data_IF_784878766060
#
_entry.id   IF_784878766060
#
_cell.length_a   1.000
_cell.length_b   1.000
_cell.length_c   1.000
_cell.angle_alpha   90.00
_cell.angle_beta   90.00
_cell.angle_gamma   90.00
#
_symmetry.space_group_name_H-M   'P 1'
#
loop_
_entity.id
_entity.type
_entity.pdbx_description
1 polymer ?
#
# COMPACT_ATOMS: atom_id res chain seq x y z
N UNK A 1 -18.57 18.11 0.85
CA UNK A 1 -18.14 19.77 1.86
C UNK A 1 -18.30 19.34 3.23
N UNK A 2 -18.58 18.38 4.04
CA UNK A 2 -18.85 17.99 5.22
C UNK A 2 -17.64 18.27 6.26
N UNK A 3 -16.39 18.12 5.20
CA UNK A 3 -15.05 18.21 5.79
C UNK A 3 -14.24 19.81 5.33
N UNK A 4 -14.96 20.60 4.91
CA UNK A 4 -14.38 21.32 4.51
C UNK A 4 -13.63 21.86 2.78
N UNK A 5 -13.65 20.48 2.35
CA UNK A 5 -13.09 20.30 0.66
C UNK A 5 -13.99 20.33 -0.21
N UNK A 6 -13.47 20.11 -1.42
CA UNK A 6 -14.21 20.99 -2.64
C UNK A 6 -15.37 20.08 -2.52
N UNK A 7 -16.75 20.69 -3.20
CA UNK A 7 -17.78 19.48 -3.17
C UNK A 7 -17.77 19.07 -4.89
N UNK A 8 -17.01 18.06 -4.30
CA UNK A 8 -16.46 16.82 -6.08
C UNK A 8 -17.42 15.59 -5.49
N UNK A 9 -17.85 14.75 -6.69
CA UNK A 9 -17.94 13.34 -6.11
C UNK A 9 -17.16 12.83 -6.08
N UNK A 10 -16.53 11.82 -5.01
CA UNK A 10 -16.13 10.96 -5.02
C UNK A 10 -15.74 9.47 -5.72
N UNK A 11 -15.18 9.35 -6.74
CA UNK A 11 -14.92 8.36 -7.80
C UNK A 11 -14.15 7.49 -6.71
N UNK A 12 -14.67 6.11 -6.29
CA UNK A 12 -13.07 5.20 -5.92
C UNK A 12 -12.98 4.46 -6.53
N UNK A 13 -11.62 3.73 -6.65
CA UNK A 13 -11.34 2.57 -7.64
C UNK A 13 -10.54 1.83 -6.16
N UNK A 14 -10.68 0.54 -6.88
CA UNK A 14 -10.13 -0.84 -6.43
C UNK A 14 -9.26 -1.60 -7.79
N UNK A 15 -9.07 -2.28 -6.83
CA UNK A 15 -8.45 -3.89 -7.59
C UNK A 15 -9.70 -5.27 -7.19
N UNK A 16 -9.75 -5.92 -7.91
CA UNK A 16 -10.65 -7.02 -7.33
C UNK A 16 -10.21 -7.88 -6.31
N UNK A 17 -11.07 -7.95 -5.23
CA UNK A 17 -10.42 -8.04 -3.48
C UNK A 17 -10.00 -10.27 -4.01
N UNK A 18 -10.52 -10.66 -4.84
CA UNK A 18 -10.58 -12.31 -5.32
C UNK A 18 -9.07 -12.13 -5.74
N UNK A 19 -8.19 -11.28 -6.56
CA UNK A 19 -7.29 -11.30 -6.97
C UNK A 19 -5.86 -10.62 -6.74
N UNK A 20 -6.49 -9.33 -5.39
CA UNK A 20 -5.40 -9.01 -5.10
C UNK A 20 -5.65 -8.97 -3.51
N UNK A 21 -4.11 -9.52 -2.82
CA UNK A 21 -4.28 -9.25 -1.59
C UNK A 21 -4.29 -8.16 -1.07
N UNK A 22 -3.79 -6.90 -1.48
CA UNK A 22 -4.33 -5.56 -1.02
C UNK A 22 -5.50 -5.11 -1.23
N UNK A 23 -6.28 -5.81 -2.00
CA UNK A 23 -7.77 -5.59 -1.96
C UNK A 23 -8.60 -6.17 -0.85
N UNK A 24 -8.16 -7.29 -0.81
CA UNK A 24 -8.75 -8.58 0.15
C UNK A 24 -8.60 -8.14 1.55
N UNK A 25 -7.26 -7.68 2.01
CA UNK A 25 -6.52 -6.76 3.05
C UNK A 25 -7.55 -5.92 3.59
N UNK A 26 -7.82 -4.98 2.66
CA UNK A 26 -8.88 -3.77 3.19
C UNK A 26 -10.06 -4.10 3.17
N UNK A 27 -10.77 -5.09 2.72
CA UNK A 27 -12.13 -5.71 2.81
C UNK A 27 -11.95 -6.10 4.03
N UNK A 28 -11.28 -7.01 4.21
CA UNK A 28 -11.34 -7.82 5.83
C UNK A 28 -11.38 -6.48 6.79
N UNK A 29 -10.43 -5.75 6.62
CA UNK A 29 -9.76 -4.96 7.67
C UNK A 29 -10.61 -3.79 8.07
N UNK A 30 -10.90 -3.08 6.43
CA UNK A 30 -11.88 -1.28 6.95
C UNK A 30 -13.10 -1.73 6.79
N UNK A 31 -13.36 -2.70 5.72
CA UNK A 31 -14.85 -2.53 5.39
C UNK A 31 -15.43 -4.15 6.36
N UNK A 32 -14.82 -4.77 7.15
CA UNK A 32 -15.42 -5.74 8.45
C UNK A 32 -15.53 -7.11 7.63
N UNK A 33 -15.28 -6.97 6.32
CA UNK A 33 -15.99 -8.30 5.48
C UNK A 33 -16.69 -8.02 4.10
N UNK A 34 -17.69 -6.65 4.77
CA UNK A 34 -18.69 -6.14 3.75
C UNK A 34 -17.93 -6.15 2.13
N UNK A 35 -18.67 -6.36 1.18
CA UNK A 35 -18.26 -5.98 0.20
C UNK A 35 -17.98 -5.04 -0.65
N UNK A 36 -17.14 -4.36 -1.01
CA UNK A 36 -17.25 -3.62 -1.98
C UNK A 36 -18.73 -2.89 -2.43
N UNK A 37 -18.84 -1.62 -2.28
CA UNK A 37 -19.82 -0.41 -2.71
C UNK A 37 -20.16 -1.04 -4.28
N UNK A 38 -21.01 -0.10 -5.38
CA UNK A 38 -21.57 -0.90 -5.95
C UNK A 38 -20.80 0.19 -7.33
N UNK A 39 -20.38 1.41 -6.60
CA UNK A 39 -19.94 2.60 -7.28
C UNK A 39 -18.44 2.28 -7.42
N UNK A 40 -17.90 1.89 -6.80
CA UNK A 40 -16.26 0.77 -6.93
C UNK A 40 -15.45 0.73 -7.99
N UNK A 41 -15.33 1.45 -8.91
CA UNK A 41 -14.79 0.59 -10.20
C UNK A 41 -13.45 0.32 -10.14
N UNK A 42 -13.93 -1.13 -10.52
CA UNK A 42 -12.48 -2.04 -10.68
C UNK A 42 -11.65 -2.08 -11.13
N UNK A 43 -10.14 -2.20 -11.07
CA UNK A 43 -9.27 -1.92 -12.31
C UNK A 43 -8.33 -3.12 -12.21
N UNK A 44 -7.85 -3.31 -13.33
CA UNK A 44 -6.97 -4.57 -13.42
C UNK A 44 -5.60 -5.12 -12.70
N UNK A 45 -4.92 -3.53 -12.44
CA UNK A 45 -3.86 -3.67 -12.23
C UNK A 45 -3.56 -1.77 -11.41
N UNK A 46 -2.79 -1.91 -10.89
CA UNK A 46 -2.10 -0.94 -9.94
C UNK A 46 -1.92 0.50 -10.63
N UNK A 47 -0.90 0.16 -12.00
CA UNK A 47 -0.78 1.19 -12.26
C UNK A 47 -1.32 1.76 -13.24
N UNK A 48 -2.75 1.03 -14.45
CA UNK A 48 -3.61 1.68 -14.66
C UNK A 48 -4.24 2.68 -13.15
N UNK A 49 -4.56 2.04 -12.01
CA UNK A 49 -5.76 2.66 -11.51
C UNK A 49 -5.23 4.15 -10.75
N UNK A 50 -3.27 3.71 -10.83
CA UNK A 50 -2.88 5.07 -10.03
C UNK A 50 -2.56 6.36 -11.31
N UNK A 51 -2.57 6.08 -12.70
CA UNK A 51 -3.31 6.76 -13.67
C UNK A 51 -4.35 7.32 -13.62
N UNK A 52 -5.63 6.48 -13.88
CA UNK A 52 -6.55 6.72 -13.32
C UNK A 52 -7.03 8.25 -12.55
N UNK A 53 -6.41 7.97 -10.83
CA UNK A 53 -6.46 8.46 -10.36
C UNK A 53 -5.75 9.95 -10.40
N UNK A 54 -4.61 9.74 -11.18
CA UNK A 54 -3.90 11.17 -11.34
C UNK A 54 -4.69 12.23 -12.27
N UNK A 55 -5.52 11.56 -12.96
CA UNK A 55 -6.58 12.14 -14.28
C UNK A 55 -7.92 12.64 -13.75
N UNK A 56 -8.64 11.73 -12.58
CA UNK A 56 -9.82 11.83 -12.25
C UNK A 56 -9.74 12.72 -11.14
N UNK A 57 -10.12 13.85 -11.28
CA UNK A 57 -10.54 14.60 -9.72
C UNK A 57 -11.08 14.38 -8.79
N UNK A 58 -11.48 14.21 -7.45
CA UNK A 58 -12.20 13.85 -6.78
C UNK A 58 -12.08 12.07 -6.22
N UNK A 59 -11.09 11.27 -7.30
CA UNK A 59 -10.76 9.89 -7.38
C UNK A 59 -10.25 9.57 -5.95
N UNK A 60 -10.56 8.45 -5.54
CA UNK A 60 -9.32 7.67 -4.45
C UNK A 60 -9.32 5.93 -4.55
N UNK A 61 -7.81 5.76 -4.06
CA UNK A 61 -7.80 4.58 -4.59
C UNK A 61 -6.46 3.60 -2.97
N UNK A 62 -7.00 2.86 -3.36
CA UNK A 62 -5.32 2.39 -1.88
C UNK A 62 -4.77 1.03 -2.72
N UNK A 63 -3.51 1.23 -2.35
CA UNK A 63 -2.62 0.38 -2.79
C UNK A 63 -1.49 0.38 -1.91
N UNK A 64 -0.29 -0.46 -2.12
CA UNK A 64 0.74 -0.69 -0.77
C UNK A 64 1.53 0.28 -0.93
N UNK A 65 2.10 0.75 0.17
CA UNK A 65 3.08 2.15 0.53
C UNK A 65 4.06 2.34 -0.61
N UNK A 66 5.05 0.61 -1.10
CA UNK A 66 5.71 1.02 -2.13
C UNK A 66 5.69 1.43 -3.53
N UNK A 67 4.25 0.99 -3.66
CA UNK A 67 3.73 1.55 -5.26
C UNK A 67 3.47 2.76 -5.28
N UNK A 68 2.75 3.42 -4.01
CA UNK A 68 2.51 4.90 -3.99
C UNK A 68 3.24 5.97 -3.31
N UNK A 69 3.77 5.92 -2.50
CA UNK A 69 4.15 7.12 -1.53
C UNK A 69 5.21 7.78 -2.70
N UNK A 70 6.16 6.93 -3.77
CA UNK A 70 7.24 7.96 -4.43
C UNK A 70 6.89 8.39 -6.06
N UNK A 71 4.87 7.70 -5.93
CA UNK A 71 4.47 8.66 -7.34
C UNK A 71 4.51 10.38 -7.48
N UNK A 72 4.81 10.87 -8.14
CA UNK A 72 4.81 12.30 -8.34
C UNK A 72 2.91 12.86 -8.65
N UNK A 73 2.36 12.24 -9.50
CA UNK A 73 1.17 12.42 -9.97
C UNK A 73 0.18 12.26 -8.99
N UNK A 74 0.18 11.24 -7.96
CA UNK A 74 -0.79 11.39 -6.95
C UNK A 74 -0.22 11.55 -5.24
N UNK A 75 -1.42 12.11 -4.21
CA UNK A 75 -1.40 12.48 -3.05
C UNK A 75 -1.35 11.21 -2.29
N UNK A 76 -0.49 10.70 -1.60
CA UNK A 76 -0.53 9.74 -0.15
C UNK A 76 -1.54 10.57 0.84
N UNK A 77 -2.50 9.83 1.65
CA UNK A 77 -3.33 10.73 2.63
C UNK A 77 -2.27 9.87 3.83
N UNK A 78 -2.38 10.78 5.02
CA UNK A 78 -2.15 10.68 5.73
C UNK A 78 -3.75 9.88 7.17
N UNK A 79 -3.54 8.67 7.13
CA UNK A 79 -4.81 7.98 8.29
C UNK A 79 -4.36 7.49 9.66
N UNK A 80 -5.60 7.64 10.27
CA UNK A 80 -6.09 7.50 11.39
C UNK A 80 -6.68 5.98 12.02
N UNK A 81 -6.49 5.61 13.12
CA UNK A 81 -7.33 4.98 13.46
C UNK A 81 -8.81 5.34 14.02
N UNK A 82 -8.51 6.50 14.41
CA UNK A 82 -9.64 6.84 15.30
C UNK A 82 -10.24 8.53 14.95
N UNK A 83 -11.02 9.16 14.54
CA UNK A 83 -10.88 10.69 14.23
C UNK A 83 -10.08 11.23 15.67
N UNK A 84 -10.73 11.14 16.83
CA UNK A 84 -9.82 11.84 17.89
C UNK A 84 -8.17 11.18 17.84
N UNK A 85 -7.56 10.76 17.10
CA UNK A 85 -6.21 9.96 17.26
C UNK A 85 -5.72 10.67 16.02
N UNK A 86 -3.87 10.68 16.46
CA UNK A 86 -3.44 11.78 15.56
C UNK A 86 -3.02 11.41 14.16
N UNK A 87 -3.46 11.34 12.95
CA UNK A 87 -2.77 11.24 11.47
C UNK A 87 -1.48 11.00 11.24
N UNK A 88 -1.62 9.62 10.56
CA UNK A 88 0.02 9.16 10.50
C UNK A 88 0.67 9.26 8.97
N UNK A 89 1.39 9.46 8.60
CA UNK A 89 1.42 9.50 7.25
C UNK A 89 2.26 8.41 6.67
N UNK A 90 2.20 7.86 5.47
CA UNK A 90 2.87 6.53 4.85
C UNK A 90 4.72 7.30 4.64
N UNK A 91 4.76 8.06 4.27
CA UNK A 91 6.14 9.33 3.86
C UNK A 91 6.88 10.19 5.28
N UNK A 92 7.68 10.31 4.82
CA UNK A 92 8.93 11.03 5.51
C UNK A 92 8.30 12.66 5.92
N UNK A 93 7.56 13.54 6.77
CA UNK A 93 7.17 14.70 6.79
C UNK A 93 8.72 15.65 6.17
N UNK A 94 8.86 16.46 5.75
CA UNK A 94 7.79 17.09 5.09
C UNK A 94 6.95 16.74 3.78
N UNK A 95 6.14 16.60 3.35
CA UNK A 95 6.08 15.87 1.74
C UNK A 95 6.46 16.69 0.62
N UNK A 96 7.37 15.76 0.04
CA UNK A 96 7.50 16.35 -1.13
C UNK A 96 6.68 17.33 -2.30
N UNK A 97 6.63 18.41 -2.71
CA UNK A 97 5.52 18.88 -3.76
C UNK A 97 5.78 18.27 -5.03
N UNK A 98 4.65 17.92 -5.66
CA UNK A 98 4.64 17.70 -7.25
C UNK A 98 5.86 18.69 -8.13
N UNK A 99 6.20 19.86 -7.61
CA UNK A 99 6.87 20.56 -8.74
C UNK A 99 8.40 20.07 -8.43
N UNK A 100 8.67 19.64 -7.17
CA UNK A 100 10.34 19.13 -7.14
C UNK A 100 10.30 17.40 -7.59
N UNK A 101 8.75 17.29 -8.38
CA UNK A 101 9.84 15.71 -9.05
C UNK A 101 9.90 15.89 -10.80
N UNK A 102 10.45 14.95 -11.31
CA UNK A 102 11.45 13.81 -10.68
C UNK A 102 12.08 13.19 -9.80
N UNK A 103 12.86 14.93 -9.57
CA UNK A 103 14.37 15.33 -8.80
C UNK A 103 14.23 14.60 -7.43
N UNK A 104 13.36 15.13 -7.07
CA UNK A 104 13.16 14.34 -5.82
C UNK A 104 11.59 14.09 -5.61
N UNK A 105 11.80 12.79 -4.48
CA UNK A 105 10.52 12.10 -4.42
C UNK A 105 10.19 11.91 -2.51
N UNK A 106 9.37 11.29 -2.64
CA UNK A 106 8.43 11.25 -1.16
C UNK A 106 9.53 9.81 -0.25
N UNK A 107 10.02 10.05 0.58
CA UNK A 107 10.77 8.72 1.40
C UNK A 107 9.60 8.11 2.22
N UNK A 108 9.62 6.90 2.09
CA UNK A 108 8.98 5.88 2.68
C UNK A 108 9.25 6.33 4.53
N UNK A 109 7.76 6.17 5.13
CA UNK A 109 7.94 6.16 6.30
C UNK A 109 8.22 4.75 6.92
N UNK A 110 9.30 3.97 7.21
CA UNK A 110 9.48 2.87 7.42
C UNK A 110 9.02 2.64 9.17
N UNK A 111 9.67 3.57 9.93
CA UNK A 111 9.38 3.51 11.71
C UNK A 111 7.92 3.14 11.76
N UNK A 112 7.12 4.56 11.32
CA UNK A 112 5.34 4.05 11.28
C UNK A 112 5.12 2.68 10.69
N UNK A 113 5.46 1.92 9.94
CA UNK A 113 5.38 0.69 8.89
C UNK A 113 5.53 -0.30 10.00
N UNK A 114 7.03 -0.25 10.50
CA UNK A 114 7.74 -1.06 11.43
C UNK A 114 6.87 -0.84 12.69
N UNK A 115 6.89 -0.23 13.54
CA UNK A 115 6.24 0.11 14.66
C UNK A 115 4.13 -0.11 14.50
N UNK A 116 4.38 -0.39 13.43
CA UNK A 116 2.21 -0.89 13.55
C UNK A 116 1.82 0.89 13.92
N UNK A 117 2.15 1.90 14.10
CA UNK A 117 1.68 3.19 13.92
C UNK A 117 1.03 3.54 12.82
N UNK A 118 1.48 3.16 11.72
CA UNK A 118 0.44 3.54 10.17
C UNK A 118 -0.85 2.32 10.67
N UNK A 119 -1.75 2.65 10.62
CA UNK A 119 -2.81 2.20 10.82
C UNK A 119 -3.20 0.42 9.64
N UNK A 120 -2.42 0.66 8.86
CA UNK A 120 -2.75 -0.19 7.49
C UNK A 120 -1.38 -1.25 6.78
N UNK A 121 -0.64 -0.63 8.17
CA UNK A 121 0.63 -1.99 8.00
C UNK A 121 0.12 -3.23 7.95
N UNK A 122 0.63 -4.29 7.46
CA UNK A 122 0.50 -5.86 7.44
C UNK A 122 1.78 -6.39 7.22
N UNK A 123 1.66 -7.72 7.32
CA UNK A 123 3.02 -8.06 7.27
C UNK A 123 2.59 -9.22 5.92
N UNK A 124 3.96 -9.28 4.98
CA UNK A 124 3.91 -10.17 4.09
C UNK A 124 4.13 -11.37 4.54
N UNK A 125 3.63 -12.73 3.92
CA UNK A 125 4.11 -14.42 4.56
C UNK A 125 4.72 -14.41 2.75
N UNK A 126 6.22 -15.20 3.18
CA UNK A 126 6.04 -16.18 1.70
C UNK A 126 5.20 -17.91 2.33
N UNK A 127 4.53 -18.55 1.33
CA UNK A 127 3.59 -19.86 2.06
C UNK A 127 4.63 -20.81 0.93
N UNK A 128 5.29 -22.08 1.98
CA UNK A 128 6.18 -23.02 1.04
C UNK A 128 5.07 -24.55 1.15
N UNK A 129 5.21 -24.79 0.40
CA UNK A 129 4.49 -26.37 0.30
C UNK A 129 5.20 -27.19 1.34
N UNK A 130 5.04 -28.25 2.48
CA UNK A 130 5.61 -28.79 3.54
C UNK A 130 5.85 -30.18 2.82
N UNK A 131 6.74 -30.83 3.88
CA UNK A 131 7.14 -31.97 3.37
C UNK A 131 8.43 -32.27 2.27
N UNK A 132 9.20 -33.24 1.54
CA UNK A 132 10.29 -33.02 1.21
C UNK A 132 10.48 -33.11 -0.03
N UNK A 133 9.45 -32.50 -0.92
CA UNK A 133 9.28 -32.74 -2.66
C UNK A 133 10.13 -31.35 -2.91
N UNK A 134 10.40 -31.56 -4.23
CA UNK A 134 11.15 -30.80 -5.07
C UNK A 134 10.54 -29.21 -4.97
N UNK A 135 9.68 -28.81 -4.87
CA UNK A 135 8.77 -27.88 -4.51
C UNK A 135 9.17 -27.32 -3.03
N UNK A 136 8.81 -28.07 -2.36
CA UNK A 136 8.95 -27.82 -0.86
C UNK A 136 9.80 -27.39 -0.70
N UNK A 137 11.47 -28.00 -1.30
CA UNK A 137 12.79 -27.43 -1.04
C UNK A 137 12.88 -26.12 -1.72
N UNK A 138 12.43 -26.45 -2.86
CA UNK A 138 12.67 -25.13 -3.25
C UNK A 138 12.15 -23.56 -2.90
N UNK A 139 11.10 -24.15 -2.41
CA UNK A 139 10.40 -22.70 -1.42
C UNK A 139 11.11 -22.76 0.22
N UNK A 140 11.78 -23.88 0.57
CA UNK A 140 12.58 -23.57 1.66
C UNK A 140 13.65 -22.74 1.43
N UNK A 141 13.69 -23.18 0.36
CA UNK A 141 15.31 -22.09 -0.39
C UNK A 141 15.29 -20.91 -0.47
N UNK A 142 13.87 -20.75 -1.34
CA UNK A 142 13.53 -19.68 -1.69
C UNK A 142 13.45 -18.41 -0.23
N UNK A 143 12.65 -19.35 0.71
CA UNK A 143 12.12 -18.37 1.54
C UNK A 143 13.75 -17.86 2.80
N UNK A 144 14.61 -19.10 2.56
CA UNK A 144 16.02 -19.02 3.38
C UNK A 144 16.84 -17.60 2.58
N UNK A 145 16.71 -17.47 0.88
CA UNK A 145 17.37 -16.46 0.88
C UNK A 145 16.62 -14.84 0.91
N UNK A 146 15.52 -15.10 1.16
CA UNK A 146 14.65 -13.52 1.25
C UNK A 146 14.93 -13.26 2.66
N UNK A 147 15.55 -14.16 3.71
CA UNK A 147 15.58 -14.13 5.29
C UNK A 147 17.20 -14.10 5.06
N UNK A 148 17.99 -14.25 4.11
CA UNK A 148 19.10 -13.67 4.71
C UNK A 148 19.62 -12.18 4.99
N UNK A 149 20.95 -11.61 4.66
CA UNK A 149 21.03 -10.24 4.99
C UNK A 149 20.98 -9.15 3.83
N UNK A 150 21.32 -10.56 2.38
CA UNK A 150 21.36 -10.13 1.23
C UNK A 150 19.63 -9.78 0.86
N UNK A 151 18.74 -10.86 1.23
CA UNK A 151 17.23 -10.73 0.52
C UNK A 151 16.39 -9.93 1.13
N UNK A 152 17.26 -9.55 2.54
CA UNK A 152 16.59 -8.06 3.58
C UNK A 152 16.77 -6.90 3.04
N UNK A 153 17.90 -6.64 2.20
CA UNK A 153 18.73 -5.39 1.55
C UNK A 153 17.49 -5.47 0.44
N UNK A 154 17.00 -6.44 -0.49
CA UNK A 154 16.42 -6.54 -1.58
C UNK A 154 15.11 -5.83 -0.98
N UNK A 155 14.52 -6.55 -0.28
CA UNK A 155 13.21 -6.18 0.81
C UNK A 155 13.25 -4.61 0.45
N UNK A 156 14.15 -4.14 1.35
CA UNK A 156 14.21 -2.96 1.86
C UNK A 156 14.25 -2.29 0.62
N UNK A 157 14.83 -2.52 -0.47
CA UNK A 157 15.01 -1.60 -1.77
C UNK A 157 14.06 -1.49 -2.66
N UNK A 158 13.36 -2.60 -3.01
CA UNK A 158 12.11 -2.68 -2.88
C UNK A 158 11.09 -1.94 -2.17
N UNK A 159 11.52 -0.50 -1.09
CA UNK A 159 10.87 -0.14 -0.28
C UNK A 159 9.39 -0.94 0.48
N UNK A 160 9.62 -2.42 0.91
CA UNK A 160 9.01 -2.84 2.16
C UNK A 160 9.94 -2.54 3.54
N UNK A 161 9.66 -3.35 4.76
CA UNK A 161 10.47 -3.18 5.41
C UNK A 161 10.77 -4.46 6.20
N UNK A 162 11.87 -4.44 6.23
CA UNK A 162 12.85 -5.66 6.51
C UNK A 162 12.42 -6.54 8.45
N UNK A 163 12.53 -7.38 7.95
CA UNK A 163 12.19 -8.12 9.40
C UNK A 163 13.45 -8.50 10.11
N UNK A 164 14.40 -7.97 9.49
CA UNK A 164 15.62 -8.05 10.84
C UNK A 164 16.71 -6.82 10.58
#
# INVERSE_FOLDING_TARGET
ADVGGPDLAIQPFSLAPETSGTASAFVRRVLKGEPLAYEVEIKSETTPALRQVAATPGSIYYTSVPLSVRQCSVKTIPIATKANRPFVTPYIEPRIPSSACPQQRNQINRDALKNNTYPLARRLFVITKKGDSVEAIAGRSYSNILLSAEGQMLIEAAGFVPTR
#
